data_IF_571192896986
#
_entry.id   IF_571192896986
#
_cell.length_a   1.000
_cell.length_b   1.000
_cell.length_c   1.000
_cell.angle_alpha   90.00
_cell.angle_beta   90.00
_cell.angle_gamma   90.00
#
_symmetry.space_group_name_H-M   'P 1'
#
loop_
_entity.id
_entity.type
_entity.pdbx_description
1 polymer ?
#
# COMPACT_ATOMS: atom_id res chain seq x y z
N UNK A 1 7.96 -7.30 -31.85
CA UNK A 1 8.05 -7.55 -30.29
C UNK A 1 8.04 -5.96 -30.36
N UNK A 2 7.42 -5.44 -30.24
CA UNK A 2 7.31 -3.23 -29.50
C UNK A 2 8.07 -3.67 -28.19
N UNK A 3 7.71 -2.28 -27.45
CA UNK A 3 8.24 -2.37 -26.29
C UNK A 3 7.17 -1.53 -26.07
N UNK A 4 6.43 -1.75 -24.59
CA UNK A 4 5.43 -0.72 -24.65
C UNK A 4 5.81 -0.36 -22.92
N UNK A 5 5.27 0.82 -22.21
CA UNK A 5 5.54 1.52 -21.37
C UNK A 5 4.53 2.38 -20.45
N UNK A 6 4.16 1.80 -19.32
CA UNK A 6 2.40 1.86 -18.92
C UNK A 6 2.97 2.81 -17.69
N UNK A 7 2.37 4.19 -17.36
CA UNK A 7 2.44 5.21 -16.70
C UNK A 7 1.32 5.96 -15.70
N UNK A 8 1.02 6.18 -14.56
CA UNK A 8 0.29 7.43 -14.46
C UNK A 8 0.57 8.92 -13.98
N UNK A 9 -0.04 9.46 -14.06
CA UNK A 9 0.23 11.00 -13.20
C UNK A 9 -1.26 11.28 -12.32
N UNK A 10 -1.00 12.29 -11.39
CA UNK A 10 -1.94 12.71 -10.78
C UNK A 10 -2.60 12.05 -9.37
N UNK A 11 -1.64 10.37 -9.38
CA UNK A 11 -1.95 9.63 -7.97
C UNK A 11 -2.20 10.38 -6.73
N UNK A 12 -1.44 11.32 -6.84
CA UNK A 12 -1.49 11.97 -5.43
C UNK A 12 -2.19 13.41 -5.36
N UNK A 13 -2.74 13.87 -6.05
CA UNK A 13 -3.75 15.28 -6.03
C UNK A 13 -5.12 14.62 -5.64
N UNK A 14 -5.83 15.51 -4.94
CA UNK A 14 -7.24 15.22 -4.48
C UNK A 14 -8.19 15.84 -5.68
N UNK A 15 -7.62 16.36 -6.66
CA UNK A 15 -8.32 17.41 -7.90
C UNK A 15 -8.27 16.44 -8.68
N UNK A 16 -9.11 16.24 -9.76
CA UNK A 16 -8.79 16.29 -11.10
C UNK A 16 -8.41 14.67 -11.74
N UNK A 17 -9.24 13.88 -12.93
CA UNK A 17 -8.87 12.69 -13.06
C UNK A 17 -7.42 12.21 -12.82
N UNK A 18 -7.05 10.78 -12.64
CA UNK A 18 -5.88 10.19 -12.47
C UNK A 18 -5.67 10.16 -14.20
N UNK A 19 -4.39 10.49 -14.84
CA UNK A 19 -4.02 10.54 -16.55
C UNK A 19 -3.58 8.42 -16.31
N UNK A 20 -3.87 7.70 -17.30
CA UNK A 20 -2.67 6.90 -17.31
C UNK A 20 -2.48 6.81 -19.19
N UNK A 21 -1.28 6.74 -19.32
CA UNK A 21 -0.39 6.05 -20.68
C UNK A 21 -0.38 5.15 -21.20
N UNK A 22 -0.10 5.26 -22.19
CA UNK A 22 0.40 3.60 -22.87
C UNK A 22 1.47 4.12 -23.89
N UNK A 23 2.66 3.51 -23.42
CA UNK A 23 3.56 4.58 -24.84
C UNK A 23 4.59 3.38 -25.81
N UNK A 24 4.36 3.37 -27.32
CA UNK A 24 5.49 2.82 -27.22
C UNK A 24 6.63 4.18 -28.21
N UNK A 25 7.92 3.53 -27.50
CA UNK A 25 8.57 4.44 -28.51
C UNK A 25 9.00 4.63 -30.01
N UNK A 26 9.28 3.07 -30.56
CA UNK A 26 9.95 2.58 -31.61
C UNK A 26 8.85 1.85 -32.11
N UNK A 27 7.49 2.10 -32.97
CA UNK A 27 7.41 3.20 -33.74
C UNK A 27 6.70 4.58 -32.17
N UNK A 28 7.14 5.87 -32.31
CA UNK A 28 6.25 6.38 -31.31
C UNK A 28 4.57 5.87 -31.29
N UNK A 29 4.08 5.50 -30.26
CA UNK A 29 2.52 5.16 -30.41
C UNK A 29 2.26 6.13 -28.92
N UNK A 30 1.69 6.74 -29.12
CA UNK A 30 0.59 7.20 -27.82
C UNK A 30 -0.39 7.09 -27.12
N UNK A 31 -1.33 6.57 -26.40
CA UNK A 31 -2.60 6.32 -25.96
C UNK A 31 -2.79 6.61 -24.33
N UNK A 32 -4.07 7.41 -24.27
CA UNK A 32 -3.92 7.99 -22.84
C UNK A 32 -5.42 7.50 -22.26
N UNK A 33 -5.44 7.36 -21.66
CA UNK A 33 -6.66 7.37 -20.69
C UNK A 33 -7.09 7.96 -19.03
N UNK A 34 -8.42 8.36 -18.69
CA UNK A 34 -8.66 8.93 -17.60
C UNK A 34 -9.50 8.35 -16.72
N UNK A 35 -8.49 8.07 -15.80
CA UNK A 35 -9.75 7.22 -14.53
C UNK A 35 -10.29 8.63 -14.07
N UNK A 36 -12.21 7.82 -13.89
CA UNK A 36 -13.00 9.07 -13.69
C UNK A 36 -13.09 9.27 -12.37
N UNK A 37 -13.53 10.53 -12.09
CA UNK A 37 -13.29 11.14 -10.41
C UNK A 37 -14.25 10.31 -9.51
N UNK A 38 -15.23 10.17 -9.95
CA UNK A 38 -15.91 8.92 -9.03
C UNK A 38 -16.54 7.81 -10.02
N UNK A 39 -16.97 6.89 -9.73
CA UNK A 39 -17.91 5.62 -10.39
C UNK A 39 -18.48 4.80 -9.41
N UNK A 40 -19.64 4.38 -9.84
CA UNK A 40 -20.93 3.42 -9.01
C UNK A 40 -20.30 2.00 -9.77
N UNK A 41 -19.33 1.24 -8.54
CA UNK A 41 -19.42 0.13 -8.57
C UNK A 41 -18.64 -0.19 -7.54
N UNK A 42 -18.79 -2.10 -7.07
CA UNK A 42 -18.07 -2.31 -5.78
C UNK A 42 -16.58 -2.35 -6.62
N UNK A 43 -15.95 -1.63 -7.33
CA UNK A 43 -14.66 -1.96 -7.66
C UNK A 43 -13.92 -0.47 -7.14
N UNK A 44 -12.60 -1.66 -7.06
CA UNK A 44 -11.40 -0.76 -6.34
C UNK A 44 -10.81 -0.01 -7.44
N UNK A 45 -10.08 1.52 -6.97
CA UNK A 45 -9.04 1.76 -7.86
C UNK A 45 -8.44 1.47 -8.86
N UNK A 46 -7.62 0.21 -8.42
CA UNK A 46 -6.66 -1.05 -9.35
C UNK A 46 -7.75 -1.67 -10.21
N UNK A 47 -8.76 -2.18 -9.88
CA UNK A 47 -9.60 -2.75 -10.90
C UNK A 47 -9.97 -1.69 -12.18
N UNK A 48 -10.25 -0.64 -11.76
CA UNK A 48 -10.67 0.42 -12.90
C UNK A 48 -9.59 0.51 -13.69
N UNK A 49 -8.23 1.06 -13.24
CA UNK A 49 -6.88 1.45 -13.88
C UNK A 49 -6.85 0.14 -14.66
N UNK A 50 -6.81 -1.24 -13.87
CA UNK A 50 -6.17 -2.45 -14.77
C UNK A 50 -7.49 -2.49 -16.12
N UNK A 51 -8.92 -1.99 -15.75
CA UNK A 51 -9.36 -2.12 -17.19
C UNK A 51 -9.09 -1.03 -17.97
N UNK A 52 -8.94 0.13 -17.82
CA UNK A 52 -8.26 1.33 -18.64
C UNK A 52 -7.11 0.87 -19.67
N UNK A 53 -6.39 0.41 -18.34
CA UNK A 53 -4.85 -0.19 -19.21
C UNK A 53 -5.06 -1.20 -20.31
N UNK A 54 -5.83 -2.42 -20.10
CA UNK A 54 -6.28 -3.66 -21.22
C UNK A 54 -7.21 -3.10 -22.41
N UNK A 55 -7.84 -2.15 -22.37
CA UNK A 55 -9.02 -1.36 -23.23
C UNK A 55 -8.08 -0.33 -24.15
N UNK A 56 -6.92 0.54 -23.29
CA UNK A 56 -5.74 1.07 -24.48
C UNK A 56 -4.47 -0.08 -24.91
N UNK A 57 -4.41 -1.10 -23.97
CA UNK A 57 -3.68 -2.40 -24.86
C UNK A 57 -4.57 -3.20 -26.12
N UNK A 58 -5.87 -2.80 -26.07
CA UNK A 58 -6.50 -3.79 -27.45
C UNK A 58 -6.78 -2.45 -28.53
N UNK A 59 -6.15 -1.11 -27.94
CA UNK A 59 -6.55 -0.32 -29.07
C UNK A 59 -5.58 -0.17 -29.85
N UNK A 60 -4.33 -0.22 -28.94
CA UNK A 60 -3.17 -0.22 -29.71
C UNK A 60 -2.49 -2.07 -30.14
N UNK A 61 -3.31 -2.60 -30.08
CA UNK A 61 -3.38 -4.07 -30.19
C UNK A 61 -1.86 -4.82 -30.18
N UNK A 62 -1.68 -4.41 -28.84
CA UNK A 62 -0.53 -4.87 -28.36
C UNK A 62 -0.61 -6.78 -28.13
N UNK A 63 0.29 -7.54 -28.30
CA UNK A 63 0.29 -8.63 -28.35
C UNK A 63 1.12 -8.97 -27.21
N UNK A 64 1.28 -10.35 -26.99
CA UNK A 64 1.77 -11.64 -26.03
C UNK A 64 3.19 -11.44 -26.57
N UNK A 65 3.49 -11.32 -27.73
CA UNK A 65 4.97 -11.02 -28.35
C UNK A 65 5.61 -9.93 -28.01
N UNK A 66 5.04 -8.70 -27.61
CA UNK A 66 5.67 -7.85 -27.35
C UNK A 66 5.36 -8.01 -25.82
N UNK A 67 6.70 -6.48 -25.38
CA UNK A 67 7.10 -6.48 -24.05
C UNK A 67 6.45 -5.31 -23.37
N UNK A 68 6.54 -5.12 -22.09
CA UNK A 68 5.51 -4.44 -21.40
C UNK A 68 6.54 -4.02 -19.96
N UNK A 69 6.78 -2.24 -20.10
CA UNK A 69 7.75 -1.87 -18.57
C UNK A 69 6.60 -0.98 -18.04
N UNK A 70 6.03 -1.68 -16.96
CA UNK A 70 5.05 -1.11 -15.67
C UNK A 70 5.60 -0.31 -14.69
N UNK A 71 4.91 0.95 -14.53
CA UNK A 71 5.12 1.73 -13.34
C UNK A 71 5.26 0.69 -11.85
N UNK A 72 5.85 1.29 -10.97
CA UNK A 72 5.92 0.11 -9.76
C UNK A 72 4.75 1.18 -8.87
N UNK A 73 3.98 1.54 -9.50
CA UNK A 73 2.88 2.30 -8.74
C UNK A 73 1.88 1.93 -8.55
N UNK A 74 1.38 1.39 -6.88
CA UNK A 74 0.53 0.89 -5.83
C UNK A 74 -0.65 0.30 -7.16
N UNK A 75 -1.10 1.56 -7.58
CA UNK A 75 -2.41 1.55 -8.71
C UNK A 75 -2.35 -0.01 -9.94
N UNK A 76 -0.99 -0.41 -10.08
CA UNK A 76 -0.93 -1.13 -11.21
C UNK A 76 -1.02 -2.58 -10.37
N UNK A 77 -0.74 -2.61 -9.54
CA UNK A 77 -0.88 -4.24 -8.84
C UNK A 77 -1.94 -5.52 -8.99
N UNK A 78 -2.76 -4.31 -9.78
CA UNK A 78 -3.93 -5.31 -10.33
C UNK A 78 -3.67 -5.83 -11.87
N UNK A 79 -2.47 -4.69 -12.57
CA UNK A 79 -2.07 -4.74 -13.67
C UNK A 79 -1.27 -6.37 -13.58
N UNK A 80 -0.15 -5.65 -12.95
CA UNK A 80 0.96 -7.05 -12.67
C UNK A 80 0.55 -8.07 -12.45
N UNK A 81 -0.69 -8.67 -11.50
CA UNK A 81 -1.32 -9.60 -11.63
C UNK A 81 -1.45 -10.23 -13.03
N UNK A 82 -2.68 -9.61 -13.33
CA UNK A 82 -3.38 -9.66 -15.10
C UNK A 82 -2.32 -10.43 -15.81
N UNK A 83 -1.30 -9.13 -16.17
CA UNK A 83 -0.38 -9.48 -17.63
C UNK A 83 -0.32 -11.05 -16.83
N UNK A 84 0.76 -11.06 -16.03
CA UNK A 84 1.31 -12.41 -15.34
C UNK A 84 0.42 -13.57 -16.06
N UNK A 85 -1.39 -13.94 -15.71
CA UNK A 85 -2.05 -14.61 -15.79
C UNK A 85 -2.26 -15.03 -16.86
N UNK A 86 -2.27 -13.86 -17.67
CA UNK A 86 -2.51 -14.06 -18.92
C UNK A 86 -1.51 -14.07 -20.19
N UNK A 87 0.03 -14.39 -19.45
CA UNK A 87 0.98 -14.64 -20.44
C UNK A 87 1.55 -13.39 -20.95
N UNK A 88 1.60 -12.62 -20.80
CA UNK A 88 2.37 -11.00 -21.21
C UNK A 88 4.02 -11.36 -20.95
N UNK A 89 4.76 -10.92 -21.63
CA UNK A 89 6.11 -10.47 -21.25
C UNK A 89 5.89 -8.98 -20.18
N UNK A 90 6.55 -9.03 -19.00
CA UNK A 90 6.14 -7.89 -18.60
C UNK A 90 7.48 -7.96 -17.55
N UNK A 91 7.88 -6.45 -16.72
CA UNK A 91 8.64 -6.22 -15.47
C UNK A 91 7.94 -4.66 -14.83
N UNK A 92 8.56 -4.67 -13.43
CA UNK A 92 8.21 -3.43 -12.99
C UNK A 92 9.38 -2.35 -13.39
N UNK A 93 9.44 -1.17 -13.98
CA UNK A 93 10.38 -0.29 -13.78
C UNK A 93 9.76 1.21 -12.94
N UNK A 94 10.82 1.90 -12.65
CA UNK A 94 10.75 3.15 -11.83
C UNK A 94 10.64 3.74 -13.90
N UNK A 95 9.55 4.64 -13.92
CA UNK A 95 9.54 5.58 -15.43
C UNK A 95 10.26 6.85 -15.30
N UNK A 96 11.00 6.82 -16.85
CA UNK A 96 11.49 8.09 -16.95
C UNK A 96 11.33 7.62 -18.54
N UNK A 97 11.68 9.29 -19.14
CA UNK A 97 11.39 9.34 -20.67
C UNK A 97 10.04 9.46 -21.06
N UNK A 98 9.80 9.34 -21.94
CA UNK A 98 8.46 9.62 -23.15
C UNK A 98 7.37 9.31 -22.34
N UNK A 99 7.29 8.18 -21.84
CA UNK A 99 5.42 7.59 -20.88
C UNK A 99 5.69 8.62 -19.82
N UNK A 100 6.62 8.97 -19.08
CA UNK A 100 6.80 9.67 -17.84
C UNK A 100 6.02 11.36 -18.25
N UNK A 101 6.82 12.14 -19.54
CA UNK A 101 6.63 13.19 -19.27
C UNK A 101 5.11 13.69 -20.16
N UNK A 102 5.12 12.43 -21.15
CA UNK A 102 3.41 12.29 -21.67
C UNK A 102 2.12 12.24 -20.05
N UNK A 103 2.70 11.36 -19.38
CA UNK A 103 1.15 11.67 -18.45
C UNK A 103 1.29 12.87 -17.45
N UNK A 104 2.58 13.42 -17.12
CA UNK A 104 2.92 14.66 -16.37
C UNK A 104 2.09 15.80 -17.02
N UNK A 105 2.62 15.69 -18.44
CA UNK A 105 1.99 16.80 -18.95
C UNK A 105 1.00 16.83 -19.58
N UNK A 106 0.21 15.61 -19.70
CA UNK A 106 -1.75 15.68 -19.89
C UNK A 106 -2.52 15.78 -18.37
N UNK A 107 -1.45 15.42 -17.95
CA UNK A 107 -2.12 16.03 -15.91
C UNK A 107 -2.03 17.28 -16.17
N UNK A 108 -0.88 17.77 -16.16
CA UNK A 108 -1.10 19.44 -16.04
C UNK A 108 -1.86 19.96 -17.03
N UNK A 109 -1.91 19.59 -18.68
CA UNK A 109 -3.18 20.60 -19.56
C UNK A 109 -3.85 20.03 -19.56
N UNK A 110 -4.70 19.09 -18.30
CA UNK A 110 -6.14 19.04 -17.95
C UNK A 110 -6.48 19.94 -16.55
N UNK A 111 -5.74 20.53 -15.65
CA UNK A 111 -5.50 21.78 -14.83
C UNK A 111 -5.47 22.94 -15.44
N UNK A 112 -4.47 23.19 -16.57
CA UNK A 112 -4.84 24.22 -16.88
C UNK A 112 -5.77 24.51 -17.52
N UNK A 113 -6.11 23.44 -18.31
CA UNK A 113 -7.98 23.75 -19.22
C UNK A 113 -9.02 24.03 -18.01
N UNK A 114 -8.87 24.00 -16.94
CA UNK A 114 -9.92 23.61 -16.38
C UNK A 114 -9.91 25.18 -15.47
N UNK A 115 -9.06 26.36 -16.13
CA UNK A 115 -8.28 27.65 -15.23
C UNK A 115 -7.13 28.03 -14.29
N UNK A 116 -6.41 26.44 -14.26
CA UNK A 116 -5.18 26.87 -12.96
C UNK A 116 -4.52 27.54 -14.12
N UNK A 117 -3.73 28.76 -13.22
CA UNK A 117 -2.25 29.55 -14.11
C UNK A 117 -1.24 28.02 -14.99
N UNK A 118 -1.04 28.59 -15.90
CA UNK A 118 -0.05 27.90 -16.84
C UNK A 118 1.45 28.52 -16.57
N UNK A 119 2.19 29.74 -15.79
CA UNK A 119 2.90 29.66 -15.38
C UNK A 119 3.26 28.28 -13.96
N UNK A 120 2.31 27.99 -13.50
CA UNK A 120 2.66 26.90 -12.05
C UNK A 120 2.35 25.91 -12.88
N UNK A 121 3.80 25.36 -12.29
CA UNK A 121 4.37 24.09 -13.36
C UNK A 121 4.99 22.88 -12.32
N UNK A 122 4.85 21.71 -12.10
CA UNK A 122 5.66 20.97 -11.76
C UNK A 122 7.52 20.84 -12.08
N UNK A 123 7.73 21.58 -10.92
CA UNK A 123 9.53 21.31 -11.28
C UNK A 123 9.71 20.65 -10.33
N UNK A 124 11.08 20.08 -10.90
CA UNK A 124 12.22 19.12 -10.23
C UNK A 124 11.03 17.88 -9.34
N UNK A 125 9.80 17.52 -9.93
CA UNK A 125 9.56 16.48 -8.88
C UNK A 125 8.99 16.97 -7.91
N UNK A 126 8.45 17.96 -7.78
CA UNK A 126 7.99 18.44 -6.29
C UNK A 126 6.61 18.31 -6.58
N UNK A 127 6.01 17.11 -6.14
CA UNK A 127 4.60 16.67 -6.25
C UNK A 127 3.80 17.66 -5.20
N UNK A 128 4.57 17.52 -3.70
CA UNK A 128 4.03 18.06 -2.63
C UNK A 128 3.52 19.61 -2.93
N UNK A 129 4.39 20.37 -3.21
CA UNK A 129 3.92 21.69 -3.16
C UNK A 129 2.92 22.19 -4.82
N UNK A 130 3.10 21.76 -5.43
CA UNK A 130 2.58 21.60 -6.99
C UNK A 130 0.75 21.35 -6.78
N UNK A 131 0.72 19.73 -5.91
CA UNK A 131 -0.53 19.98 -5.51
C UNK A 131 -1.11 20.58 -4.35
N UNK A 132 -0.56 21.58 -3.38
CA UNK A 132 -0.63 22.10 -2.71
C UNK A 132 -1.30 23.00 -3.46
N UNK A 133 -0.79 23.96 -4.65
CA UNK A 133 -1.39 25.21 -5.10
C UNK A 133 -2.52 24.71 -5.58
N UNK A 134 -2.51 23.34 -6.62
CA UNK A 134 -3.58 23.14 -6.97
C UNK A 134 -4.91 22.86 -6.03
N UNK A 135 -4.59 22.31 -4.65
CA UNK A 135 -5.82 22.74 -3.56
C UNK A 135 -6.09 23.85 -3.20
N UNK A 136 -5.20 24.97 -3.24
CA UNK A 136 -5.81 25.91 -2.41
C UNK A 136 -6.20 26.92 -3.82
N UNK A 137 -5.92 26.82 -5.02
CA UNK A 137 -6.99 26.98 -6.38
C UNK A 137 -8.16 26.74 -6.37
N UNK A 138 -8.43 25.42 -5.94
CA UNK A 138 -9.75 24.64 -6.02
C UNK A 138 -10.61 25.41 -4.73
N UNK A 139 -10.01 25.84 -3.54
CA UNK A 139 -10.50 26.11 -2.32
C UNK A 139 -11.23 27.70 -2.58
N UNK A 140 -10.23 28.29 -3.41
CA UNK A 140 -10.69 30.06 -3.62
C UNK A 140 -12.41 29.71 -4.29
N UNK A 141 -12.34 28.74 -4.72
CA UNK A 141 -14.36 29.09 -5.68
C UNK A 141 -14.79 27.86 -5.54
N UNK A 142 -15.89 27.36 -4.93
CA UNK A 142 -16.92 26.31 -4.91
C UNK A 142 -17.26 25.83 -6.28
N UNK A 143 -17.46 26.77 -7.22
CA UNK A 143 -17.30 26.25 -8.42
C UNK A 143 -16.63 24.87 -9.21
N UNK A 144 -15.24 25.03 -8.29
CA UNK A 144 -14.07 24.16 -8.99
C UNK A 144 -14.06 22.57 -7.92
N UNK A 145 -15.11 22.71 -6.86
CA UNK A 145 -15.33 21.31 -6.43
C UNK A 145 -15.64 20.00 -7.12
N UNK A 146 -16.57 20.46 -8.29
CA UNK A 146 -16.85 20.06 -9.67
C UNK A 146 -15.10 18.87 -9.82
N UNK A 147 -14.44 19.27 -9.87
CA UNK A 147 -12.65 18.66 -10.07
C UNK A 147 -12.27 17.60 -8.90
N UNK A 148 -12.99 17.72 -7.46
CA UNK A 148 -12.74 16.82 -6.92
C UNK A 148 -12.47 15.11 -6.95
N UNK A 149 -11.81 14.97 -6.44
CA UNK A 149 -11.52 13.20 -6.78
C UNK A 149 -12.97 12.42 -5.33
N UNK A 150 -13.93 11.90 -5.75
CA UNK A 150 -14.54 10.97 -4.85
C UNK A 150 -14.29 10.22 -3.90
N UNK A 151 -13.30 10.38 -2.42
CA UNK A 151 -12.52 9.63 -1.50
C UNK A 151 -13.04 8.90 -1.52
N UNK A 152 -14.44 8.54 -1.18
CA UNK A 152 -15.00 7.06 -1.03
C UNK A 152 -14.41 5.73 -1.89
N UNK A 153 -14.56 5.72 -2.72
CA UNK A 153 -14.42 5.07 -3.83
C UNK A 153 -12.95 4.57 -4.10
N UNK A 154 -12.03 5.42 -4.16
CA UNK A 154 -10.95 5.31 -4.03
C UNK A 154 -10.22 5.33 -2.76
N UNK A 155 -10.85 5.10 -1.36
CA UNK A 155 -10.37 4.24 -0.65
C UNK A 155 -9.76 3.07 -0.38
N UNK A 156 -8.93 2.47 -0.29
CA UNK A 156 -8.65 0.77 -0.15
C UNK A 156 -9.81 0.30 0.57
N UNK A 157 -10.82 -0.73 0.31
CA UNK A 157 -11.89 -1.49 0.69
C UNK A 157 -11.93 -1.47 2.49
N UNK A 158 -12.49 -1.60 3.42
CA UNK A 158 -12.15 -1.49 5.00
C UNK A 158 -11.24 -2.68 5.18
N UNK A 159 -11.93 -3.69 4.85
CA UNK A 159 -11.32 -5.27 4.81
C UNK A 159 -9.59 -5.29 4.61
N UNK A 160 -9.03 -4.27 3.80
CA UNK A 160 -7.91 -4.23 3.18
C UNK A 160 -6.95 -4.07 4.48
N UNK A 161 -7.95 -3.27 5.38
CA UNK A 161 -6.78 -2.36 6.74
C UNK A 161 -6.79 -2.85 8.21
N UNK A 162 -7.51 -3.92 7.93
CA UNK A 162 -7.25 -4.90 8.64
C UNK A 162 -5.92 -6.00 8.64
N UNK A 163 -5.39 -5.70 9.71
CA UNK A 163 -3.92 -6.40 9.56
C UNK A 163 -3.41 -7.11 11.11
N UNK A 164 -3.70 -8.94 11.09
CA UNK A 164 -2.64 -9.83 11.86
C UNK A 164 -1.37 -9.24 12.31
N UNK A 165 -0.47 -8.83 13.52
CA UNK A 165 0.77 -8.57 13.49
C UNK A 165 1.32 -9.09 15.26
N UNK A 166 1.96 -8.93 15.39
CA UNK A 166 2.44 -9.12 16.71
C UNK A 166 2.31 -7.87 17.88
N UNK A 167 1.90 -7.56 18.89
CA UNK A 167 1.75 -6.51 19.40
C UNK A 167 2.78 -6.43 20.24
N UNK A 168 3.70 -5.43 20.37
CA UNK A 168 4.97 -4.42 20.87
C UNK A 168 4.41 -4.84 22.26
N UNK A 169 5.55 -3.96 23.10
CA UNK A 169 6.06 -4.00 24.34
C UNK A 169 4.73 -3.32 25.36
N UNK A 170 3.56 -2.70 24.80
CA UNK A 170 2.72 -1.77 25.41
C UNK A 170 1.33 -2.84 25.28
N UNK A 171 0.59 -2.88 26.42
CA UNK A 171 -0.65 -3.58 26.28
C UNK A 171 -2.03 -2.37 25.31
N UNK A 172 -2.78 -3.22 24.53
CA UNK A 172 -3.63 -2.40 24.13
C UNK A 172 -5.14 -2.46 24.62
N UNK A 173 -6.20 -1.92 24.53
CA UNK A 173 -7.52 -2.42 24.82
C UNK A 173 -8.12 -2.45 23.79
N UNK A 174 -9.04 -3.72 23.62
CA UNK A 174 -9.67 -4.19 22.24
C UNK A 174 -10.72 -3.59 22.02
N UNK A 175 -10.97 -3.25 20.93
CA UNK A 175 -12.39 -1.74 20.77
C UNK A 175 -14.06 -2.92 20.97
N UNK A 176 -13.74 -4.25 20.84
CA UNK A 176 -14.92 -5.26 20.77
C UNK A 176 -15.30 -5.70 22.17
N UNK A 177 -14.73 -6.38 22.94
CA UNK A 177 -14.87 -6.93 24.40
C UNK A 177 -14.05 -6.08 25.18
N UNK A 178 -13.66 -4.70 24.84
CA UNK A 178 -13.03 -3.77 25.90
C UNK A 178 -11.76 -4.19 26.91
N UNK A 179 -11.40 -5.99 26.80
CA UNK A 179 -10.64 -6.38 27.76
C UNK A 179 -9.08 -5.38 27.11
N UNK A 180 -8.06 -6.01 27.62
CA UNK A 180 -6.32 -5.57 27.20
C UNK A 180 -6.23 -6.88 26.41
N UNK A 181 -5.78 -6.41 25.48
CA UNK A 181 -4.53 -7.23 24.53
C UNK A 181 -3.06 -6.82 24.97
N UNK A 182 -2.81 -7.96 25.75
CA UNK A 182 -1.51 -8.37 26.26
C UNK A 182 -0.38 -7.37 25.15
N UNK A 183 1.13 -7.24 26.03
CA UNK A 183 2.07 -6.91 25.37
C UNK A 183 2.97 -8.49 24.81
N UNK A 184 3.27 -8.11 23.37
CA UNK A 184 4.10 -9.34 22.72
C UNK A 184 3.19 -10.41 22.02
N UNK A 185 1.97 -10.50 22.30
CA UNK A 185 0.55 -11.27 21.88
C UNK A 185 0.01 -10.89 20.33
N UNK A 186 -0.50 -11.61 20.02
CA UNK A 186 -1.09 -11.58 18.34
C UNK A 186 -2.17 -10.42 18.46
N UNK A 187 -2.19 -9.61 17.84
CA UNK A 187 -3.20 -8.42 17.51
C UNK A 187 -3.61 -8.38 16.20
N UNK A 188 -5.08 -7.57 16.33
CA UNK A 188 -5.87 -7.38 14.66
C UNK A 188 -5.70 -5.54 15.08
N UNK A 189 -4.90 -5.03 14.08
CA UNK A 189 -4.63 -3.67 13.67
C UNK A 189 -5.39 -3.09 12.64
N UNK A 190 -6.69 -2.45 13.24
CA UNK A 190 -6.63 -1.41 11.74
C UNK A 190 -6.95 0.00 11.66
N UNK A 191 -6.00 0.13 10.65
CA UNK A 191 -5.92 1.73 10.69
C UNK A 191 -6.65 2.46 9.38
N UNK A 192 -7.13 3.36 9.87
CA UNK A 192 -7.74 4.64 9.35
C UNK A 192 -7.48 6.02 9.49
N UNK A 193 -7.81 6.53 8.81
CA UNK A 193 -8.32 8.18 8.78
C UNK A 193 -9.08 9.05 9.60
N UNK A 194 -9.35 9.58 10.28
CA UNK A 194 -10.46 10.52 10.70
C UNK A 194 -9.91 12.30 10.76
N UNK A 195 -10.89 12.68 10.35
CA UNK A 195 -10.30 14.92 9.83
C UNK A 195 -8.95 14.26 9.58
N UNK A 196 -8.47 13.81 8.78
CA UNK A 196 -7.01 13.75 8.00
C UNK A 196 -5.96 12.87 9.16
N UNK A 197 -6.08 12.85 10.32
CA UNK A 197 -4.81 12.27 11.00
C UNK A 197 -5.43 10.89 11.29
N UNK A 198 -3.97 10.13 11.13
CA UNK A 198 -3.82 8.53 11.36
C UNK A 198 -4.64 7.96 12.46
N UNK A 199 -5.32 7.06 12.32
CA UNK A 199 -6.17 6.75 13.74
C UNK A 199 -5.99 4.93 13.78
N UNK A 200 -6.36 4.46 15.06
CA UNK A 200 -5.96 2.64 14.91
C UNK A 200 -6.91 2.52 15.87
N UNK A 201 -7.39 1.53 15.81
CA UNK A 201 -8.14 -0.04 16.27
C UNK A 201 -7.62 -0.79 16.36
N UNK A 202 -7.62 -1.54 17.69
CA UNK A 202 -7.03 -2.41 17.82
C UNK A 202 -7.79 -4.07 18.17
N UNK A 203 -8.02 -5.01 18.15
CA UNK A 203 -8.82 -5.93 18.17
C UNK A 203 -7.97 -7.25 18.74
N UNK A 204 -8.39 -8.37 19.83
CA UNK A 204 -7.74 -9.78 19.51
C UNK A 204 -8.52 -9.98 18.36
N UNK A 205 -7.67 -11.02 17.78
CA UNK A 205 -7.53 -11.78 16.64
C UNK A 205 -9.13 -12.17 16.72
N UNK A 206 -9.78 -13.07 17.58
CA UNK A 206 -11.41 -13.52 17.80
C UNK A 206 -12.28 -12.35 17.58
N UNK A 207 -12.06 -10.95 18.18
CA UNK A 207 -12.56 -9.85 18.55
C UNK A 207 -12.48 -9.47 17.33
N UNK A 208 -12.04 -9.78 16.46
CA UNK A 208 -11.84 -8.68 15.02
C UNK A 208 -13.19 -8.94 14.21
N UNK A 209 -13.94 -7.45 13.71
CA UNK A 209 -14.97 -7.63 13.00
C UNK A 209 -14.76 -8.65 11.18
N UNK A 210 -13.74 -8.04 10.95
CA UNK A 210 -13.57 -8.83 9.76
C UNK A 210 -12.20 -9.58 10.10
N UNK A 211 -11.71 -10.69 8.98
CA UNK A 211 -10.41 -11.73 8.82
C UNK A 211 -9.56 -10.90 8.66
N UNK A 212 -8.16 -10.40 8.43
CA UNK A 212 -7.28 -10.05 8.00
C UNK A 212 -7.31 -10.45 7.13
N UNK A 213 -6.95 -9.35 6.10
CA UNK A 213 -6.62 -10.10 4.79
C UNK A 213 -5.29 -10.03 4.40
N UNK A 214 -4.47 -9.13 5.62
CA UNK A 214 -2.59 -9.04 5.63
C UNK A 214 -2.11 -9.77 7.04
N UNK A 215 -1.92 -10.95 6.94
CA UNK A 215 -1.34 -11.43 7.92
C UNK A 215 0.61 -11.04 7.84
N UNK A 216 1.35 -10.10 9.26
CA UNK A 216 2.46 -9.69 9.74
C UNK A 216 2.49 -10.82 10.89
N UNK A 217 1.78 -11.72 11.14
CA UNK A 217 2.17 -12.26 12.49
C UNK A 217 2.93 -13.27 12.39
N UNK A 218 4.14 -13.24 12.98
CA UNK A 218 5.31 -14.51 13.28
C UNK A 218 4.93 -14.56 14.44
N UNK A 219 4.91 -15.81 14.78
CA UNK A 219 4.47 -16.45 16.54
C UNK A 219 5.79 -17.73 16.82
N UNK A 220 5.41 -17.41 17.70
CA UNK A 220 6.48 -18.49 18.58
C UNK A 220 6.23 -19.62 19.56
N UNK A 221 6.16 -20.48 19.54
CA UNK A 221 5.84 -21.56 20.80
C UNK A 221 6.76 -21.88 21.66
N UNK A 222 7.18 -21.21 22.72
CA UNK A 222 8.51 -21.17 23.56
C UNK A 222 8.76 -22.86 24.29
N UNK A 223 9.17 -23.38 25.18
CA UNK A 223 8.73 -24.21 26.16
C UNK A 223 10.14 -23.96 26.91
N UNK A 224 9.09 -22.76 28.35
CA UNK A 224 9.78 -21.97 29.06
C UNK A 224 9.75 -23.02 30.38
N UNK A 225 10.41 -23.72 31.03
CA UNK A 225 10.35 -23.87 32.87
C UNK A 225 9.19 -24.97 32.71
N UNK A 226 8.68 -25.59 31.30
CA UNK A 226 7.78 -26.81 31.43
C UNK A 226 6.73 -26.36 31.11
N UNK A 227 6.43 -25.04 30.70
CA UNK A 227 5.43 -24.57 29.60
C UNK A 227 5.48 -24.00 28.59
N UNK A 228 4.39 -24.45 28.22
CA UNK A 228 4.26 -23.56 26.67
C UNK A 228 4.10 -22.13 26.70
N UNK A 229 4.33 -21.37 26.12
CA UNK A 229 4.82 -19.72 26.20
C UNK A 229 4.31 -19.80 24.96
N UNK A 230 3.00 -18.52 24.30
CA UNK A 230 2.69 -17.88 23.18
C UNK A 230 3.50 -16.50 23.12
N UNK A 231 4.61 -16.38 22.46
CA UNK A 231 5.25 -15.14 21.69
C UNK A 231 5.24 -14.82 20.53
N UNK A 232 5.84 -13.69 19.93
CA UNK A 232 5.66 -12.93 18.73
C UNK A 232 6.72 -12.98 18.31
N UNK A 233 7.29 -12.84 17.09
CA UNK A 233 8.77 -12.39 16.66
C UNK A 233 8.72 -10.78 16.16
N UNK A 234 9.67 -10.42 16.44
CA UNK A 234 9.29 -8.91 16.21
C UNK A 234 10.74 -8.06 16.19
N UNK A 235 11.06 -7.06 15.51
CA UNK A 235 12.64 -6.70 15.83
C UNK A 235 12.60 -6.38 17.43
N UNK A 236 14.29 -6.36 17.67
CA UNK A 236 14.30 -5.85 18.60
C UNK A 236 15.13 -4.41 18.78
N UNK A 237 13.86 -3.57 19.83
CA UNK A 237 14.28 -2.37 19.54
C UNK A 237 15.65 -2.00 20.35
N UNK A 238 16.21 -2.58 21.43
CA UNK A 238 17.51 -2.63 21.58
C UNK A 238 18.16 -3.69 21.91
N UNK A 239 19.79 -3.90 22.15
CA UNK A 239 20.23 -4.73 22.04
C UNK A 239 20.32 -5.41 23.64
N UNK A 240 20.25 -6.71 23.68
CA UNK A 240 19.04 -7.17 25.22
C UNK A 240 20.01 -8.60 24.58
N UNK A 241 20.75 -9.25 26.01
CA UNK A 241 20.72 -10.74 25.75
C UNK A 241 20.02 -12.27 25.14
N UNK A 242 20.02 -12.72 24.55
CA UNK A 242 19.53 -14.14 24.76
C UNK A 242 19.30 -14.68 26.23
N UNK A 243 17.88 -15.31 26.24
CA UNK A 243 17.61 -15.49 27.90
C UNK A 243 18.25 -17.67 27.68
N UNK A 244 18.69 -17.65 26.52
CA UNK A 244 18.68 -19.11 26.50
C UNK A 244 20.07 -19.27 26.12
N UNK A 245 20.91 -18.63 25.23
CA UNK A 245 22.30 -18.62 25.10
C UNK A 245 23.07 -17.77 25.62
N UNK A 246 22.64 -16.74 26.31
CA UNK A 246 23.30 -15.32 26.68
C UNK A 246 24.52 -14.63 25.89
N UNK A 247 24.23 -15.04 24.87
CA UNK A 247 24.93 -14.14 23.03
C UNK A 247 24.10 -13.01 23.52
N UNK A 248 24.22 -11.78 22.65
CA UNK A 248 23.36 -10.88 21.98
C UNK A 248 22.28 -10.76 21.28
N UNK A 249 21.46 -10.48 21.32
CA UNK A 249 20.68 -10.13 20.04
C UNK A 249 20.40 -8.60 19.66
N UNK A 250 20.92 -8.26 18.61
CA UNK A 250 21.47 -6.70 18.16
C UNK A 250 20.20 -6.25 17.92
N UNK A 251 20.20 -4.91 18.15
CA UNK A 251 19.32 -4.16 17.95
C UNK A 251 18.48 -3.72 16.62
N UNK A 252 17.68 -4.42 16.09
CA UNK A 252 16.88 -4.12 14.89
C UNK A 252 16.84 -5.25 14.11
N UNK A 253 17.11 -6.59 14.80
CA UNK A 253 17.69 -7.77 14.68
C UNK A 253 15.57 -9.00 14.94
N UNK A 254 15.53 -9.96 14.24
CA UNK A 254 14.49 -10.33 14.83
C UNK A 254 14.68 -11.14 16.00
N UNK A 255 13.50 -11.02 17.12
CA UNK A 255 13.85 -12.13 18.27
C UNK A 255 12.39 -12.22 18.49
N UNK A 256 12.33 -13.19 19.51
CA UNK A 256 11.18 -13.25 20.41
C UNK A 256 10.88 -12.84 21.46
N UNK A 257 9.73 -12.37 21.69
CA UNK A 257 8.97 -11.58 22.85
C UNK A 257 8.26 -12.43 22.82
N UNK A 258 7.94 -12.77 24.51
CA UNK A 258 6.93 -13.37 25.11
C UNK A 258 6.63 -13.18 26.66
N UNK A 259 5.84 -13.51 27.06
CA UNK A 259 5.68 -12.55 28.60
C UNK A 259 4.79 -13.55 29.08
N UNK A 260 5.19 -13.90 30.42
CA UNK A 260 4.21 -14.88 31.61
C UNK A 260 4.33 -13.89 32.70
N UNK A 261 3.09 -13.01 33.53
CA UNK A 261 2.76 -12.36 34.18
C UNK A 261 3.77 -10.98 34.35
N UNK A 262 4.79 -10.75 35.39
CA UNK A 262 5.77 -10.05 34.99
C UNK A 262 6.77 -10.42 34.44
N UNK A 263 6.98 -12.31 34.07
CA UNK A 263 8.90 -12.25 33.38
C UNK A 263 8.64 -11.74 32.02
N UNK A 264 9.48 -10.98 31.33
CA UNK A 264 9.56 -10.96 30.21
C UNK A 264 10.53 -11.55 29.52
N UNK A 265 10.09 -12.88 28.30
CA UNK A 265 11.30 -13.35 27.86
C UNK A 265 11.72 -13.16 26.39
N UNK A 266 12.96 -13.13 26.39
CA UNK A 266 13.48 -12.43 25.19
C UNK A 266 14.82 -13.66 24.79
N UNK A 267 14.69 -13.40 23.25
CA UNK A 267 15.88 -14.04 22.32
C UNK A 267 16.04 -14.50 21.57
N UNK A 268 17.06 -14.85 20.30
CA UNK A 268 17.13 -15.37 19.28
C UNK A 268 15.90 -16.35 18.97
N UNK A 269 15.57 -16.30 17.50
CA UNK A 269 14.08 -17.10 17.30
C UNK A 269 14.83 -18.55 17.06
N UNK A 270 16.11 -18.71 16.83
CA UNK A 270 16.42 -20.35 16.43
C UNK A 270 16.76 -20.71 18.27
N UNK A 271 17.08 -19.80 18.99
CA UNK A 271 17.30 -20.25 20.77
C UNK A 271 15.70 -21.36 20.78
N UNK A 272 14.89 -20.57 20.14
CA UNK A 272 13.67 -21.82 20.78
C UNK A 272 12.96 -22.68 20.01
N UNK A 273 13.15 -23.85 20.90
CA UNK A 273 12.61 -24.87 19.84
C UNK A 273 10.93 -24.23 19.22
N UNK A 274 10.98 -24.57 18.12
CA UNK A 274 9.90 -24.50 17.63
C UNK A 274 8.92 -25.47 17.58
N UNK A 275 8.05 -25.49 18.68
CA UNK A 275 6.59 -26.72 18.08
C UNK A 275 6.20 -25.19 17.56
N UNK A 276 6.23 -26.27 15.98
CA UNK A 276 5.35 -26.16 14.89
C UNK A 276 4.51 -27.19 14.82
N UNK A 277 3.13 -27.11 14.99
CA UNK A 277 2.00 -27.94 14.58
C UNK A 277 0.52 -27.46 14.38
N UNK A 278 0.74 -26.43 13.26
CA UNK A 278 -0.62 -27.13 12.44
C UNK A 278 -0.68 -25.84 10.97
N UNK A 279 -0.88 -26.02 10.26
CA UNK A 279 -1.00 -25.25 8.70
C UNK A 279 -2.49 -24.73 8.77
#
# INVERSE_FOLDING_TARGET
MLQWYIEDAGGGCRSFPEVLVLVCENPQLIYQSFLPLTWDNKLSLEEIARQKVVEMMQQAGVTRDDYLYVCSGNIFFGLHKWLTENGYHWETVKMDGLAHEVAEQTFQQQIISAGFPADIRLEERNYRDFYRQVDSWIKEDPARFKYLKDAKVRCKPERLRYILKGNSGSARTCCKCRKKILPYSPIVQYRFREVGKKKSHYYHPDCSPVKPHKNKLQQANIDWQGEVLHGVILSARETLPCQICHQEVPAGSKAVHARRDKDFIFGHPECFKYVNQDG
#
